data_IF_266785279139
#
_entry.id   IF_266785279139
#
_cell.length_a   1.000
_cell.length_b   1.000
_cell.length_c   1.000
_cell.angle_alpha   90.00
_cell.angle_beta   90.00
_cell.angle_gamma   90.00
#
_symmetry.space_group_name_H-M   'P 1'
#
loop_
_entity.id
_entity.type
_entity.pdbx_description
1 polymer ?
#
# COMPACT_ATOMS: atom_id res chain seq x y z
N UNK A 1 -23.72 23.06 7.62
CA UNK A 1 -22.20 21.67 7.02
C UNK A 1 -23.19 20.39 7.13
N UNK A 2 -22.46 19.92 5.36
CA UNK A 2 -23.35 18.53 5.08
C UNK A 2 -22.64 17.23 6.09
N UNK A 3 -23.17 16.66 6.55
CA UNK A 3 -23.22 15.19 7.39
C UNK A 3 -21.77 14.69 6.68
N UNK A 4 -20.80 14.25 7.71
CA UNK A 4 -19.72 13.42 7.14
C UNK A 4 -20.36 11.86 6.99
N UNK A 5 -21.45 11.83 6.47
CA UNK A 5 -22.54 10.33 6.21
C UNK A 5 -22.42 10.03 5.07
N UNK A 6 -22.47 11.17 4.32
CA UNK A 6 -22.44 10.91 2.43
C UNK A 6 -21.40 10.31 1.71
N UNK A 7 -20.58 10.42 2.44
CA UNK A 7 -19.26 10.52 1.53
C UNK A 7 -19.01 9.34 0.64
N UNK A 8 -19.60 8.72 -0.35
CA UNK A 8 -19.52 7.53 -1.03
C UNK A 8 -18.10 6.97 -0.88
N UNK A 9 -16.63 7.64 -0.74
CA UNK A 9 -15.89 7.34 -0.20
C UNK A 9 -15.32 6.91 0.45
N UNK A 10 -15.64 7.16 1.43
CA UNK A 10 -15.52 6.91 2.85
C UNK A 10 -16.22 5.97 3.63
N UNK A 11 -17.53 5.89 3.31
CA UNK A 11 -18.22 4.55 3.10
C UNK A 11 -17.81 3.25 2.80
N UNK A 12 -17.19 3.50 1.28
CA UNK A 12 -16.73 2.08 0.52
C UNK A 12 -15.37 1.88 1.43
N UNK A 13 -14.23 2.69 2.09
CA UNK A 13 -13.17 2.32 2.71
C UNK A 13 -13.51 1.29 3.78
N UNK A 14 -14.71 2.54 4.57
CA UNK A 14 -15.48 1.38 6.19
C UNK A 14 -15.82 -0.09 5.67
N UNK A 15 -16.27 -0.06 4.71
CA UNK A 15 -16.49 -1.24 4.21
C UNK A 15 -15.99 -2.23 4.30
N UNK A 16 -14.90 -1.57 3.32
CA UNK A 16 -13.53 -3.15 2.94
C UNK A 16 -12.74 -3.20 4.21
N UNK A 17 -12.40 -2.02 4.97
CA UNK A 17 -11.73 -2.34 6.37
C UNK A 17 -12.34 -3.43 7.12
N UNK A 18 -14.11 -3.22 7.30
CA UNK A 18 -14.42 -4.22 8.16
C UNK A 18 -14.52 -5.78 7.41
N UNK A 19 -14.36 -5.66 6.21
CA UNK A 19 -13.82 -7.03 5.68
C UNK A 19 -12.95 -7.86 5.74
N UNK A 20 -11.72 -6.89 5.41
CA UNK A 20 -10.47 -7.08 5.85
C UNK A 20 -10.45 -7.32 6.70
N UNK A 21 -10.34 -6.57 7.93
CA UNK A 21 -10.89 -7.30 9.63
C UNK A 21 -10.91 -8.86 9.97
N UNK A 22 -12.07 -9.33 9.00
CA UNK A 22 -12.99 -10.33 9.04
C UNK A 22 -11.70 -11.45 8.69
N UNK A 23 -10.98 -10.99 7.53
CA UNK A 23 -9.98 -12.16 6.78
C UNK A 23 -8.88 -12.41 7.45
N UNK A 24 -8.08 -10.77 8.07
CA UNK A 24 -7.22 -11.15 9.08
C UNK A 24 -7.37 -12.10 10.55
N UNK A 25 -8.92 -11.71 11.16
CA UNK A 25 -9.17 -12.52 12.06
C UNK A 25 -9.29 -14.16 11.54
N UNK A 26 -9.69 -14.34 10.44
CA UNK A 26 -9.74 -15.92 10.04
C UNK A 26 -8.56 -16.47 9.69
N UNK A 27 -7.07 -15.71 9.82
CA UNK A 27 -5.96 -16.47 9.27
C UNK A 27 -5.80 -17.02 10.43
N UNK A 28 -6.11 -16.43 11.77
CA UNK A 28 -5.26 -17.13 13.26
C UNK A 28 -3.81 -16.69 13.41
N UNK A 29 -3.56 -16.48 12.14
CA UNK A 29 -1.76 -15.93 12.58
C UNK A 29 -1.72 -14.82 13.38
N UNK A 30 -0.34 -14.82 14.38
CA UNK A 30 -0.18 -14.03 15.38
C UNK A 30 0.52 -12.90 14.53
N UNK A 31 1.31 -12.78 13.29
CA UNK A 31 1.96 -11.71 12.46
C UNK A 31 1.52 -11.19 10.88
N UNK A 32 0.51 -11.29 10.52
CA UNK A 32 -0.02 -11.59 9.20
C UNK A 32 0.65 -10.56 8.76
N UNK A 33 0.63 -10.49 7.27
CA UNK A 33 1.10 -9.79 6.16
C UNK A 33 0.17 -9.42 5.39
N UNK A 34 -0.24 -8.08 5.15
CA UNK A 34 -1.35 -7.56 4.32
C UNK A 34 -0.61 -6.59 3.38
N UNK A 35 -0.79 -6.83 2.36
CA UNK A 35 -0.08 -5.97 1.06
C UNK A 35 -1.46 -4.78 0.56
N UNK A 36 -1.18 -3.87 -0.03
CA UNK A 36 -2.21 -3.12 -0.34
C UNK A 36 -1.54 -1.87 -1.45
N UNK A 37 -2.38 -2.57 -2.31
CA UNK A 37 -1.73 -1.89 -4.31
C UNK A 37 -3.10 -1.05 -4.82
N UNK A 38 -3.18 -0.90 -5.71
CA UNK A 38 -3.75 0.40 -6.56
C UNK A 38 -2.93 1.79 -6.95
N UNK A 39 -3.73 2.35 -7.96
CA UNK A 39 -3.16 3.61 -8.51
C UNK A 39 -2.64 4.72 -7.58
N UNK A 40 -2.08 5.83 -7.55
CA UNK A 40 -2.05 6.67 -7.08
C UNK A 40 -3.50 7.62 -7.30
N UNK A 41 -3.68 7.88 -5.97
CA UNK A 41 -5.46 8.71 -5.80
C UNK A 41 -6.22 7.56 -5.45
N UNK A 42 -5.82 6.41 -5.43
CA UNK A 42 -7.15 5.14 -5.48
C UNK A 42 -7.54 5.34 -3.88
N UNK A 43 -7.15 5.29 -2.75
CA UNK A 43 -7.18 5.67 -1.69
C UNK A 43 -6.80 4.90 -0.31
N UNK A 44 -5.65 4.22 -0.89
CA UNK A 44 -4.81 2.76 -0.13
C UNK A 44 -4.25 3.78 0.92
N UNK A 45 -3.44 4.87 1.20
CA UNK A 45 -2.89 5.10 2.15
C UNK A 45 -4.06 5.34 3.49
N UNK A 46 -5.49 5.76 2.97
CA UNK A 46 -6.78 5.99 3.53
C UNK A 46 -7.39 4.12 4.36
N UNK A 47 -7.15 3.39 3.72
CA UNK A 47 -7.42 1.73 3.61
C UNK A 47 -6.59 1.80 5.15
N UNK A 48 -5.22 1.79 5.01
CA UNK A 48 -4.32 1.45 5.61
C UNK A 48 -3.90 1.85 6.80
N UNK A 49 -4.59 3.36 6.90
CA UNK A 49 -4.60 4.04 8.35
C UNK A 49 -6.30 3.45 9.48
N UNK A 50 -6.97 3.29 8.45
CA UNK A 50 -8.57 2.79 8.92
C UNK A 50 -8.03 1.44 9.34
N UNK A 51 -7.14 0.36 8.85
CA UNK A 51 -6.40 -0.83 9.38
C UNK A 51 -5.56 -1.19 10.57
N UNK A 52 -4.87 -0.08 10.63
CA UNK A 52 -4.23 0.25 11.82
C UNK A 52 -4.90 0.58 12.89
N UNK A 53 -5.77 1.40 13.09
CA UNK A 53 -6.57 2.01 13.79
C UNK A 53 -7.60 0.69 14.17
N UNK A 54 -8.11 -0.28 13.71
CA UNK A 54 -8.71 -1.12 13.39
C UNK A 54 -8.35 -2.68 13.72
N UNK A 55 -6.74 -2.95 13.82
CA UNK A 55 -5.96 -4.08 13.79
C UNK A 55 -6.25 -4.80 14.85
N UNK A 56 -6.88 -6.35 14.15
CA UNK A 56 -7.79 -7.22 14.91
C UNK A 56 -6.83 -8.13 15.76
N UNK A 57 -5.20 -8.36 15.45
CA UNK A 57 -4.57 -8.80 16.08
C UNK A 57 -3.62 -8.64 17.26
N UNK A 58 -3.68 -9.06 18.24
CA UNK A 58 -2.95 -8.93 19.45
C UNK A 58 -1.65 -8.35 19.49
N UNK A 59 -1.65 -6.31 20.05
CA UNK A 59 -0.39 -5.75 19.64
C UNK A 59 -0.77 -4.75 18.50
N UNK A 60 0.68 -4.40 18.08
CA UNK A 60 0.23 -3.01 17.31
C UNK A 60 0.86 -3.57 15.72
N UNK A 61 0.58 -3.03 14.47
CA UNK A 61 0.61 -3.27 13.50
C UNK A 61 1.79 -2.40 12.96
N UNK A 62 2.79 -2.70 11.92
CA UNK A 62 3.77 -1.91 11.59
C UNK A 62 3.59 -1.45 9.91
N UNK A 63 3.60 -0.33 9.55
CA UNK A 63 3.18 0.34 8.30
C UNK A 63 4.31 0.59 7.82
N UNK A 64 4.28 0.39 6.85
CA UNK A 64 5.10 0.68 5.86
C UNK A 64 4.20 1.24 4.24
N UNK A 65 4.42 2.40 4.06
CA UNK A 65 4.09 3.30 2.76
C UNK A 65 5.33 3.14 1.70
N UNK A 66 5.15 2.76 0.80
CA UNK A 66 6.18 2.59 -0.54
C UNK A 66 6.25 4.22 -0.94
N UNK A 67 5.80 5.13 -0.54
CA UNK A 67 6.32 6.05 -0.64
C UNK A 67 7.37 6.83 -0.43
N UNK A 68 7.97 6.36 0.87
CA UNK A 68 8.65 6.53 1.44
C UNK A 68 10.34 5.27 0.96
N UNK A 69 9.98 4.47 0.13
CA UNK A 69 11.04 3.64 -0.66
C UNK A 69 11.18 3.60 -1.86
N UNK A 70 10.64 4.61 -2.64
CA UNK A 70 10.86 4.98 -3.87
C UNK A 70 12.21 5.67 -4.26
N UNK A 71 13.40 4.80 -4.99
CA UNK A 71 14.11 5.83 -5.41
C UNK A 71 13.75 7.02 -6.23
N UNK A 72 13.20 8.14 -6.02
CA UNK A 72 12.55 9.04 -6.98
C UNK A 72 11.55 8.66 -7.46
N UNK A 73 11.29 9.38 -8.47
CA UNK A 73 10.14 9.73 -8.98
C UNK A 73 9.69 8.06 -10.41
N UNK A 74 11.09 7.57 -10.82
CA UNK A 74 11.29 6.49 -11.73
C UNK A 74 11.71 5.52 -11.01
N UNK A 75 11.34 5.40 -9.95
CA UNK A 75 11.32 3.98 -8.97
C UNK A 75 10.28 2.93 -8.46
N UNK A 76 9.05 2.87 -9.16
CA UNK A 76 8.46 1.83 -9.04
C UNK A 76 8.57 0.82 -8.52
N UNK A 77 9.37 0.54 -9.84
CA UNK A 77 9.35 -1.17 -9.28
C UNK A 77 10.73 -1.70 -8.31
N UNK A 78 12.11 -0.21 -8.64
CA UNK A 78 12.96 -0.77 -7.47
C UNK A 78 12.27 -0.88 -5.61
N UNK A 79 11.24 0.33 -5.70
CA UNK A 79 10.67 0.77 -4.20
C UNK A 79 9.97 -0.64 -4.05
N UNK A 80 9.37 -1.55 -5.07
CA UNK A 80 9.00 -2.59 -4.63
C UNK A 80 9.94 -3.61 -4.45
N UNK A 81 10.90 -3.75 -5.11
CA UNK A 81 12.02 -4.90 -4.58
C UNK A 81 12.63 -4.50 -3.61
N UNK A 82 12.74 -2.97 -2.91
CA UNK A 82 13.40 -2.74 -1.61
C UNK A 82 12.55 -3.30 -0.86
N UNK A 83 11.01 -2.88 -1.02
CA UNK A 83 10.23 -3.86 0.39
C UNK A 83 10.11 -5.22 -0.07
N UNK A 84 10.26 -5.99 -0.85
CA UNK A 84 10.58 -7.18 -1.21
C UNK A 84 11.70 -7.93 -0.53
N UNK A 85 13.15 -7.33 -0.44
CA UNK A 85 14.40 -7.80 -0.47
C UNK A 85 14.25 -7.54 1.50
N UNK A 86 13.77 -6.36 1.58
CA UNK A 86 14.38 -5.72 3.02
C UNK A 86 13.57 -5.89 4.34
N UNK A 87 12.04 -6.17 3.49
CA UNK A 87 10.95 -6.33 4.76
C UNK A 87 10.40 -7.68 4.52
N UNK A 88 9.43 -7.83 3.28
CA UNK A 88 8.86 -8.87 3.22
C UNK A 88 9.79 -10.79 2.87
N UNK A 89 10.55 -10.76 2.83
CA UNK A 89 11.48 -11.67 3.08
C UNK A 89 12.19 -12.07 3.87
N UNK A 90 12.59 -11.10 4.70
CA UNK A 90 13.00 -11.27 6.04
C UNK A 90 12.11 -11.40 7.11
N UNK A 91 10.97 -11.13 7.07
CA UNK A 91 9.73 -11.19 7.67
C UNK A 91 8.96 -12.55 7.80
N UNK A 92 9.05 -12.70 6.62
CA UNK A 92 8.50 -14.12 6.32
C UNK A 92 9.46 -15.23 6.81
N UNK A 93 10.47 -15.11 6.80
CA UNK A 93 11.52 -15.92 7.27
C UNK A 93 11.77 -15.94 9.20
N UNK A 94 11.08 -14.89 10.01
CA UNK A 94 11.21 -14.59 11.10
C UNK A 94 12.72 -13.62 11.43
N UNK A 95 12.95 -12.85 11.25
CA UNK A 95 14.37 -12.03 10.75
C UNK A 95 13.79 -10.64 10.86
N UNK A 96 14.65 -9.93 11.24
CA UNK A 96 14.35 -8.16 11.84
C UNK A 96 14.48 -7.63 9.89
N UNK A 97 13.66 -7.26 9.95
CA UNK A 97 13.69 -6.26 8.21
C UNK A 97 14.19 -5.02 8.65
N UNK A 98 15.17 -4.01 7.44
CA UNK A 98 15.26 -2.93 7.89
C UNK A 98 15.70 -2.57 6.41
N UNK A 99 14.44 -1.55 6.30
CA UNK A 99 14.54 -0.61 5.48
C UNK A 99 15.01 0.68 5.21
N UNK A 100 15.30 1.51 4.28
CA UNK A 100 16.05 3.01 4.60
C UNK A 100 15.07 3.67 3.79
N UNK A 101 14.54 4.78 4.16
CA UNK A 101 13.70 6.02 4.18
C UNK A 101 14.30 6.75 2.62
N UNK A 102 13.94 7.10 1.83
CA UNK A 102 13.95 8.08 0.55
C UNK A 102 13.39 9.44 1.01
N UNK A 103 14.82 10.09 0.64
CA UNK A 103 14.38 11.98 0.93
C UNK A 103 14.06 12.44 -0.71
N UNK A 104 12.96 12.72 -0.59
CA UNK A 104 12.47 13.30 -1.85
C UNK A 104 12.88 14.77 -2.01
N UNK A 105 13.58 15.41 -0.78
CA UNK A 105 13.78 16.90 -0.92
C UNK A 105 15.53 17.29 -1.24
N UNK A 106 16.19 16.11 -0.99
CA UNK A 106 17.19 15.42 -1.59
C UNK A 106 17.67 14.62 -2.27
N UNK A 107 16.83 13.53 -2.60
CA UNK A 107 17.16 12.40 -3.91
C UNK A 107 17.96 11.71 -3.44
N UNK A 108 17.91 11.26 -1.90
CA UNK A 108 19.20 9.98 -1.54
C UNK A 108 18.38 9.00 -0.48
N UNK A 109 18.81 8.12 -0.01
CA UNK A 109 18.72 7.83 1.15
C UNK A 109 18.98 8.15 2.54
N UNK A 110 18.17 8.02 3.47
CA UNK A 110 18.14 8.76 4.67
C UNK A 110 18.53 7.94 5.86
N UNK A 111 17.45 8.12 6.88
CA UNK A 111 17.39 7.10 8.99
C UNK A 111 16.79 6.19 8.00
N UNK A 112 17.50 4.67 8.39
CA UNK A 112 16.91 3.47 8.53
C UNK A 112 15.49 3.06 9.99
N UNK A 113 14.85 2.15 9.03
CA UNK A 113 13.75 1.80 10.04
C UNK A 113 13.38 0.18 9.94
N UNK A 114 13.48 -0.30 11.22
CA UNK A 114 12.94 -1.94 11.48
C UNK A 114 12.13 -2.25 11.38
N UNK A 115 11.59 -3.40 11.01
CA UNK A 115 10.01 -4.15 10.77
C UNK A 115 10.62 -5.09 12.15
N UNK A 116 9.96 -5.80 12.87
CA UNK A 116 10.14 -6.73 13.95
C UNK A 116 8.93 -7.76 12.99
N UNK A 117 9.56 -8.79 13.31
CA UNK A 117 9.02 -10.56 12.49
C UNK A 117 7.79 -11.17 13.43
N UNK A 118 7.82 -10.42 14.50
CA UNK A 118 6.76 -11.06 15.33
C UNK A 118 5.53 -10.15 15.70
N UNK A 119 5.16 -8.71 14.58
CA UNK A 119 4.17 -8.02 14.78
C UNK A 119 3.92 -7.85 13.21
N UNK A 120 2.57 -8.16 13.08
CA UNK A 120 2.13 -8.01 11.91
C UNK A 120 2.42 -6.55 10.96
N UNK A 121 2.45 -6.76 10.18
CA UNK A 121 2.97 -5.48 9.11
C UNK A 121 1.86 -5.77 7.93
N UNK A 122 1.39 -4.13 7.79
CA UNK A 122 1.08 -3.55 6.30
C UNK A 122 1.94 -2.95 5.60
N UNK A 123 1.99 -3.66 4.18
CA UNK A 123 2.67 -2.83 3.14
C UNK A 123 1.85 -2.27 2.25
N UNK A 124 1.77 -0.74 2.08
CA UNK A 124 1.08 -0.28 0.97
C UNK A 124 1.79 0.54 -0.13
N UNK A 125 1.10 0.64 -1.09
CA UNK A 125 2.01 1.23 -2.47
C UNK A 125 1.42 0.87 -3.65
N UNK A 126 1.51 1.81 -4.87
CA UNK A 126 1.79 1.35 -6.62
C UNK A 126 2.82 0.55 -6.57
N UNK A 127 2.53 -0.57 -6.93
CA UNK A 127 3.66 -1.74 -7.16
C UNK A 127 3.69 -2.98 -6.39
N UNK A 128 3.07 -2.69 -5.52
CA UNK A 128 3.37 -3.84 -4.38
C UNK A 128 3.05 -5.54 -4.51
N UNK A 129 2.04 -5.05 -5.11
CA UNK A 129 1.43 -6.64 -5.61
C UNK A 129 1.71 -7.42 -6.79
N UNK A 130 2.46 -8.02 -7.13
CA UNK A 130 3.21 -8.37 -7.92
C UNK A 130 3.61 -9.67 -7.57
N UNK A 131 4.20 -10.86 -8.96
CA UNK A 131 3.76 -12.43 -8.95
C UNK A 131 5.20 -12.58 -7.43
N UNK A 132 5.95 -11.96 -7.37
CA UNK A 132 6.99 -11.96 -6.81
C UNK A 132 6.92 -11.33 -4.98
N UNK A 133 5.97 -11.17 -4.56
CA UNK A 133 5.21 -10.41 -3.45
C UNK A 133 4.14 -11.17 -3.14
N UNK A 134 3.53 -11.49 -3.91
CA UNK A 134 1.96 -11.89 -3.37
C UNK A 134 2.05 -13.12 -2.66
N UNK A 135 3.33 -14.14 -3.18
CA UNK A 135 3.36 -15.68 -2.26
C UNK A 135 3.81 -15.50 -1.01
N UNK A 136 3.75 -13.87 -0.29
CA UNK A 136 4.87 -13.47 0.80
C UNK A 136 3.71 -12.86 1.73
N UNK A 137 2.51 -12.72 1.30
CA UNK A 137 1.18 -12.15 1.52
C UNK A 137 0.16 -12.84 1.83
N UNK A 138 -0.30 -12.62 3.56
CA UNK A 138 -1.33 -13.26 3.74
C UNK A 138 -3.26 -13.02 3.29
N UNK A 139 -2.81 -11.62 3.34
CA UNK A 139 -4.02 -10.48 2.87
C UNK A 139 -3.64 -9.57 1.70
N UNK A 140 -4.23 -9.94 0.50
CA UNK A 140 -3.36 -9.32 -0.77
C UNK A 140 -4.79 -7.88 -1.30
N UNK A 141 -4.84 -6.37 -1.44
CA UNK A 141 -5.68 -5.90 -1.93
C UNK A 141 -5.74 -5.27 -2.78
N UNK A 142 -6.26 -5.52 -3.67
CA UNK A 142 -6.21 -4.55 -5.18
C UNK A 142 -7.37 -3.38 -4.89
N UNK A 143 -6.80 -2.25 -4.62
CA UNK A 143 -7.46 -1.00 -4.44
C UNK A 143 -7.92 -0.39 -6.03
N UNK A 144 -9.55 -0.17 -6.28
CA UNK A 144 -9.41 -0.43 -7.64
C UNK A 144 -10.51 1.18 -7.71
N UNK A 145 -10.11 1.95 -8.37
CA UNK A 145 -10.96 3.49 -8.06
C UNK A 145 -10.73 4.17 -9.74
N UNK A 146 -11.64 4.79 -10.58
CA UNK A 146 -11.67 5.50 -11.39
C UNK A 146 -10.76 6.36 -11.93
N UNK A 147 -10.05 6.50 -13.22
CA UNK A 147 -9.10 7.37 -13.41
C UNK A 147 -9.09 8.92 -13.23
N UNK A 148 -10.66 8.85 -13.62
CA UNK A 148 -10.87 10.46 -13.80
C UNK A 148 -10.79 10.98 -11.85
N UNK A 149 -11.79 9.81 -10.77
CA UNK A 149 -12.00 10.12 -10.06
C UNK A 149 -10.66 9.97 -9.17
N UNK A 150 -9.55 9.77 -9.53
CA UNK A 150 -8.18 9.12 -8.91
C UNK A 150 -6.69 10.59 -9.12
N UNK A 151 -7.04 10.93 -10.77
CA UNK A 151 -6.57 11.98 -10.94
C UNK A 151 -7.04 12.94 -10.29
N UNK A 152 -8.05 13.38 -9.82
CA UNK A 152 -8.75 14.76 -9.33
C UNK A 152 -8.24 14.75 -7.71
N UNK A 153 -8.28 13.07 -6.87
CA UNK A 153 -7.78 13.45 -5.90
C UNK A 153 -6.45 13.12 -5.65
N UNK A 154 -5.30 12.69 -6.62
CA UNK A 154 -4.03 12.67 -6.68
C UNK A 154 -3.23 14.17 -6.56
N UNK A 155 -4.32 15.21 -7.64
CA UNK A 155 -3.73 16.51 -7.76
C UNK A 155 -4.16 17.36 -6.75
N UNK A 156 -5.58 16.84 -5.70
CA UNK A 156 -6.10 17.49 -4.97
C UNK A 156 -5.05 17.29 -3.49
N UNK A 157 -4.45 16.32 -3.56
CA UNK A 157 -3.41 15.73 -2.30
C UNK A 157 -1.95 16.82 -2.58
N UNK A 158 -1.60 16.14 -3.63
CA UNK A 158 0.18 16.43 -3.70
C UNK A 158 0.45 17.50 -4.91
N UNK A 159 -0.64 18.41 -5.26
CA UNK A 159 -0.69 19.49 -5.82
C UNK A 159 0.53 19.74 -7.12
N UNK A 160 1.43 20.86 -7.25
CA UNK A 160 1.72 21.72 -8.44
C UNK A 160 3.69 20.49 -7.83
N UNK A 161 3.98 20.01 -7.06
CA UNK A 161 5.05 18.76 -6.52
C UNK A 161 4.81 17.82 -7.75
N UNK A 162 3.26 17.00 -7.79
CA UNK A 162 2.91 15.99 -8.32
C UNK A 162 2.91 16.09 -9.65
N UNK A 163 2.05 17.49 -10.14
CA UNK A 163 1.74 17.78 -11.15
C UNK A 163 3.02 17.20 -12.53
N UNK A 164 4.07 18.10 -12.54
CA UNK A 164 5.19 17.57 -13.36
C UNK A 164 5.38 16.42 -13.84
N UNK A 165 5.49 15.46 -12.80
CA UNK A 165 5.38 14.02 -12.60
C UNK A 165 4.24 12.89 -12.59
N UNK A 166 3.23 13.60 -13.10
CA UNK A 166 1.87 12.83 -13.34
C UNK A 166 2.00 11.51 -14.27
N UNK A 167 2.66 11.87 -15.61
CA UNK A 167 2.86 10.85 -16.77
C UNK A 167 3.42 10.20 -16.95
N UNK A 168 4.63 10.37 -16.59
CA UNK A 168 5.92 9.40 -15.78
C UNK A 168 5.63 8.10 -14.95
N UNK A 169 5.07 8.97 -13.74
CA UNK A 169 4.64 8.28 -12.49
C UNK A 169 3.29 7.18 -13.39
N UNK A 170 1.98 7.51 -13.73
CA UNK A 170 0.87 6.91 -14.54
C UNK A 170 1.75 5.51 -15.46
N UNK A 171 2.71 6.21 -16.17
CA UNK A 171 3.02 4.97 -17.22
C UNK A 171 3.65 4.03 -16.22
N UNK A 172 4.56 4.21 -15.07
CA UNK A 172 4.98 2.70 -14.38
C UNK A 172 3.91 2.28 -13.74
N UNK A 173 2.77 2.97 -13.32
CA UNK A 173 1.63 2.16 -12.47
C UNK A 173 0.79 1.38 -13.81
N UNK A 174 0.63 2.02 -15.11
CA UNK A 174 0.47 1.25 -16.12
C UNK A 174 1.12 0.02 -16.94
N UNK A 175 2.28 0.08 -16.81
CA UNK A 175 3.41 -0.84 -16.90
C UNK A 175 3.39 -1.98 -16.09
N UNK A 176 2.92 -1.86 -14.31
CA UNK A 176 2.88 -3.15 -13.49
C UNK A 176 1.61 -3.59 -13.86
N UNK A 177 0.42 -3.11 -14.00
CA UNK A 177 -0.62 -3.43 -13.92
C UNK A 177 -0.63 -4.68 -14.97
N UNK A 178 -0.43 -4.14 -16.50
CA UNK A 178 0.06 -4.91 -17.80
C UNK A 178 0.67 -6.14 -17.38
N UNK A 179 1.68 -5.83 -16.66
CA UNK A 179 2.71 -6.88 -16.73
C UNK A 179 2.59 -8.10 -15.36
N UNK A 180 1.92 -7.62 -14.47
CA UNK A 180 1.64 -8.09 -13.00
C UNK A 180 0.27 -8.79 -12.16
N UNK A 181 -0.41 -8.04 -13.39
CA UNK A 181 -1.91 -8.37 -13.19
C UNK A 181 -2.19 -8.35 -11.75
N UNK A 182 -2.15 -7.37 -11.34
CA UNK A 182 -2.27 -7.02 -9.42
C UNK A 182 -3.83 -7.35 -9.09
N UNK A 183 -4.58 -7.24 -9.90
CA UNK A 183 -6.10 -7.28 -9.51
C UNK A 183 -6.19 -9.22 -9.48
N UNK A 184 -5.88 -9.79 -10.87
CA UNK A 184 -5.71 -11.68 -10.20
C UNK A 184 -4.85 -11.95 -8.88
N UNK A 185 -4.01 -11.29 -8.63
CA UNK A 185 -3.06 -11.40 -7.90
C UNK A 185 -3.68 -11.11 -6.34
N UNK A 186 -4.49 -10.22 -6.02
CA UNK A 186 -6.18 -9.97 -5.11
C UNK A 186 -6.32 -11.23 -4.34
N UNK A 187 -6.70 -11.09 -3.44
CA UNK A 187 -7.35 -11.73 -2.14
C UNK A 187 -9.12 -10.91 -2.28
N UNK A 188 -8.71 -9.82 -2.30
CA UNK A 188 -9.53 -8.58 -2.16
C UNK A 188 -9.69 -7.64 -2.84
N UNK A 189 -10.85 -7.34 -4.16
CA UNK A 189 -10.85 -6.38 -4.68
C UNK A 189 -11.68 -5.18 -3.89
N UNK A 190 -11.26 -4.28 -3.77
CA UNK A 190 -11.70 -2.71 -3.18
C UNK A 190 -12.14 -1.73 -4.26
N UNK A 191 -13.17 -1.57 -4.40
CA UNK A 191 -13.79 -0.54 -5.00
C UNK A 191 -14.07 0.94 -4.67
N UNK A 192 -13.18 1.91 -5.26
CA UNK A 192 -14.06 3.08 -4.61
C UNK A 192 -14.16 4.32 -5.21
N UNK A 193 -15.58 4.64 -5.38
CA UNK A 193 -15.68 5.99 -5.95
C UNK A 193 -15.31 6.69 -6.42
#
# INVERSE_FOLDING_TARGET
MPSRSDDPVAAALERAAALIEQDIRALAAANPVVLIDGCSGAGKSSLAALLVRRWPVLGHVQLVALDSLYPGWDGLDSGAERALDWILRPHGRGFLGTWRRWDWDVDAEAESHAVDPALGVIVEGSGILRPSTAGLADVRIWVESAEESRKARALARDGETYRPHWDRWATQERRHVERDDPRALATRIVEVP
#
